data_IF_096600936578
#
_entry.id   IF_096600936578
#
_cell.length_a   1.000
_cell.length_b   1.000
_cell.length_c   1.000
_cell.angle_alpha   90.00
_cell.angle_beta   90.00
_cell.angle_gamma   90.00
#
_symmetry.space_group_name_H-M   'P 1'
#
loop_
_entity.id
_entity.type
_entity.pdbx_description
1 polymer ?
#
# COMPACT_ATOMS: atom_id res chain seq x y z
N UNK A 1 12.86 20.95 27.68
CA UNK A 1 12.02 20.01 27.31
C UNK A 1 12.35 19.05 26.62
N UNK A 2 13.76 18.62 26.44
CA UNK A 2 14.85 17.03 25.56
C UNK A 2 15.46 16.71 25.93
N UNK A 3 15.76 17.47 27.93
CA UNK A 3 16.75 15.93 28.50
C UNK A 3 16.57 14.80 29.39
N UNK A 4 15.77 14.52 28.65
CA UNK A 4 15.18 12.20 29.17
C UNK A 4 15.00 12.27 28.37
N UNK A 5 15.43 12.14 27.11
CA UNK A 5 15.63 10.45 26.16
C UNK A 5 16.74 10.13 26.18
N UNK A 6 16.78 8.77 27.58
CA UNK A 6 18.28 8.47 27.51
C UNK A 6 18.49 7.17 26.38
N UNK A 7 19.56 6.74 26.40
CA UNK A 7 20.13 5.93 25.34
C UNK A 7 18.95 4.54 25.12
N UNK A 8 18.28 4.09 26.46
CA UNK A 8 17.29 3.03 26.64
C UNK A 8 16.49 3.45 25.44
N UNK A 9 15.13 4.80 25.55
CA UNK A 9 14.43 4.93 24.85
C UNK A 9 14.78 4.82 23.25
N UNK A 10 16.19 5.37 23.04
CA UNK A 10 16.43 4.89 21.61
C UNK A 10 16.55 3.56 21.37
N UNK A 11 17.00 2.81 22.02
CA UNK A 11 17.12 1.07 21.42
C UNK A 11 15.18 0.15 21.48
N UNK A 12 14.53 1.24 22.60
CA UNK A 12 13.14 0.99 21.92
C UNK A 12 12.14 1.57 20.69
N UNK A 13 13.02 2.16 19.96
CA UNK A 13 12.38 2.62 18.46
C UNK A 13 12.56 1.19 17.17
N UNK A 14 11.22 0.63 16.63
CA UNK A 14 11.19 0.22 15.88
C UNK A 14 12.41 0.19 14.89
N UNK A 15 13.45 -0.14 15.13
CA UNK A 15 14.69 -0.39 14.08
C UNK A 15 13.99 -0.84 12.88
N UNK A 16 13.64 -2.18 12.81
CA UNK A 16 13.73 -2.29 11.45
C UNK A 16 12.10 -2.02 10.86
N UNK A 17 11.34 -1.40 11.22
CA UNK A 17 10.42 -0.62 10.57
C UNK A 17 11.09 0.22 10.01
N UNK A 18 12.22 1.28 10.58
CA UNK A 18 12.72 2.64 10.33
C UNK A 18 13.91 2.26 8.66
N UNK A 19 14.40 1.05 9.47
CA UNK A 19 15.33 0.59 8.07
C UNK A 19 15.09 0.02 6.90
N UNK A 20 13.43 -0.60 6.85
CA UNK A 20 12.68 -0.93 6.31
C UNK A 20 12.33 0.75 5.20
N UNK A 21 11.89 1.56 6.06
CA UNK A 21 11.08 3.01 5.24
C UNK A 21 12.52 3.29 4.77
N UNK A 22 13.53 3.48 5.51
CA UNK A 22 14.71 4.16 4.23
C UNK A 22 15.62 3.11 3.05
N UNK A 23 14.75 1.82 3.77
CA UNK A 23 15.72 0.77 2.30
C UNK A 23 14.24 1.35 1.15
N UNK A 24 12.99 1.27 0.83
CA UNK A 24 11.93 2.07 0.61
C UNK A 24 11.80 3.07 -0.13
N UNK A 25 12.66 4.23 0.25
CA UNK A 25 12.71 5.22 0.03
C UNK A 25 14.00 5.33 -1.40
N UNK A 26 15.26 4.51 -0.32
CA UNK A 26 16.06 4.34 -1.37
C UNK A 26 16.29 3.57 -2.41
N UNK A 27 15.37 2.87 -2.73
CA UNK A 27 15.07 2.15 -3.73
C UNK A 27 14.33 2.89 -4.69
N UNK A 28 13.53 3.58 -4.14
CA UNK A 28 12.26 4.19 -5.05
C UNK A 28 13.19 5.28 -5.68
N UNK A 29 14.20 6.21 -5.30
CA UNK A 29 15.32 6.91 -5.21
C UNK A 29 16.27 6.09 -6.82
N UNK A 30 16.39 4.91 -6.42
CA UNK A 30 17.20 4.18 -7.45
C UNK A 30 16.44 3.94 -8.57
N UNK A 31 15.13 3.77 -8.44
CA UNK A 31 14.59 2.90 -9.64
C UNK A 31 14.52 4.71 -10.77
N UNK A 32 14.22 5.63 -9.94
CA UNK A 32 14.44 7.25 -10.82
C UNK A 32 15.97 7.19 -11.73
N UNK A 33 16.60 7.52 -10.49
CA UNK A 33 18.12 7.51 -10.99
C UNK A 33 18.66 6.68 -11.64
N UNK A 34 18.14 5.34 -12.03
CA UNK A 34 18.69 4.07 -13.21
C UNK A 34 17.90 4.28 -14.34
N UNK A 35 17.20 5.17 -14.91
CA UNK A 35 16.13 5.58 -15.44
C UNK A 35 14.82 4.35 -15.79
N UNK A 36 14.80 3.30 -14.70
CA UNK A 36 14.26 2.50 -14.33
C UNK A 36 12.37 2.88 -14.71
N UNK A 37 12.21 3.66 -13.62
CA UNK A 37 11.02 4.61 -14.09
C UNK A 37 10.63 4.86 -15.48
N UNK A 38 11.04 5.73 -16.30
CA UNK A 38 10.86 6.27 -17.67
C UNK A 38 10.82 4.91 -18.38
N UNK A 39 11.43 3.76 -18.16
CA UNK A 39 11.28 2.15 -19.03
C UNK A 39 10.12 1.63 -18.78
N UNK A 40 9.58 1.30 -17.74
CA UNK A 40 8.46 1.02 -16.82
C UNK A 40 7.07 1.33 -17.33
N UNK A 41 7.61 2.96 -17.18
CA UNK A 41 6.17 4.11 -17.76
C UNK A 41 6.16 3.48 -19.30
N UNK A 42 7.09 3.60 -20.14
CA UNK A 42 7.14 3.27 -21.74
C UNK A 42 6.54 2.10 -21.76
N UNK A 43 6.53 0.13 -20.98
CA UNK A 43 6.20 -0.71 -20.89
C UNK A 43 4.73 -0.38 -20.88
N UNK A 44 3.86 0.16 -19.70
CA UNK A 44 2.37 1.11 -19.36
C UNK A 44 2.35 1.77 -20.41
N UNK A 45 2.67 2.87 -21.09
CA UNK A 45 2.17 3.47 -21.96
C UNK A 45 1.07 3.30 -23.17
N UNK A 46 1.20 1.97 -23.35
CA UNK A 46 0.03 1.38 -23.99
C UNK A 46 -1.38 1.40 -22.92
N UNK A 47 -1.06 1.21 -21.71
CA UNK A 47 -2.50 1.55 -21.02
C UNK A 47 -3.05 2.63 -19.96
N UNK A 48 -1.83 3.80 -20.61
CA UNK A 48 -2.11 5.48 -20.74
C UNK A 48 -3.04 5.68 -21.84
N UNK A 49 -2.52 4.85 -22.93
CA UNK A 49 -3.14 5.35 -24.38
C UNK A 49 -4.75 5.06 -24.39
N UNK A 50 -5.04 3.88 -23.77
CA UNK A 50 -6.60 3.45 -23.62
C UNK A 50 -7.42 4.03 -22.20
N UNK A 51 -6.86 4.78 -21.69
CA UNK A 51 -7.44 5.13 -20.46
C UNK A 51 -7.90 4.09 -19.05
N UNK A 52 -6.51 3.24 -19.38
CA UNK A 52 -6.55 1.90 -18.51
C UNK A 52 -5.89 2.31 -17.07
N UNK A 53 -6.08 3.17 -16.59
CA UNK A 53 -5.29 4.11 -15.58
C UNK A 53 -5.80 2.92 -13.90
N UNK A 54 -7.06 2.94 -14.14
CA UNK A 54 -7.53 1.58 -13.61
C UNK A 54 -7.50 0.21 -13.35
N UNK A 55 -6.46 0.03 -14.60
CA UNK A 55 -6.02 -1.82 -14.35
C UNK A 55 -4.50 -1.36 -13.78
N UNK A 56 -4.02 -0.32 -13.57
CA UNK A 56 -2.61 -0.55 -13.60
C UNK A 56 -2.86 -0.21 -11.56
N UNK A 57 -3.44 0.66 -11.05
CA UNK A 57 -4.27 1.09 -9.90
C UNK A 57 -4.82 -0.49 -9.15
N UNK A 58 -5.28 -1.04 -9.81
CA UNK A 58 -6.20 -2.20 -9.42
C UNK A 58 -5.00 -3.69 -9.26
N UNK A 59 -4.12 -3.35 -10.37
CA UNK A 59 -2.89 -4.71 -10.02
C UNK A 59 -2.14 -4.54 -8.70
N UNK A 60 -1.57 -3.19 -8.69
CA UNK A 60 -1.07 -2.23 -7.89
C UNK A 60 -1.36 -2.56 -6.36
N UNK A 61 -2.76 -2.41 -5.86
CA UNK A 61 -3.74 -2.42 -5.00
C UNK A 61 -3.91 -4.21 -4.73
N UNK A 62 -3.94 -4.73 -5.74
CA UNK A 62 -3.79 -6.16 -5.47
C UNK A 62 -2.66 -7.14 -5.37
N UNK A 63 -1.94 -6.57 -5.55
CA UNK A 63 0.02 -6.86 -4.87
C UNK A 63 -0.19 -6.13 -3.65
N UNK A 64 -0.56 -5.19 -2.80
CA UNK A 64 -0.21 -4.83 -1.58
C UNK A 64 -1.10 -5.12 -1.16
N UNK A 65 -2.26 -5.81 -1.20
CA UNK A 65 -2.97 -6.53 -0.39
C UNK A 65 -2.30 -7.75 -0.21
N UNK A 66 -2.03 -8.41 -1.15
CA UNK A 66 -1.38 -10.12 -0.86
C UNK A 66 -0.02 -10.06 -0.46
N UNK A 67 0.67 -8.70 -0.16
CA UNK A 67 2.09 -8.00 0.45
C UNK A 67 1.80 -7.93 2.06
N UNK A 68 0.74 -7.59 2.10
CA UNK A 68 0.19 -6.99 3.55
C UNK A 68 -0.37 -7.89 4.44
N UNK A 69 -0.71 -9.30 3.56
CA UNK A 69 -1.74 -10.29 4.62
C UNK A 69 0.28 -11.00 5.22
N UNK A 70 1.22 -11.16 4.36
CA UNK A 70 2.61 -11.43 4.71
C UNK A 70 3.44 -10.34 5.53
N UNK A 71 3.17 -9.33 5.28
CA UNK A 71 4.26 -8.32 6.15
C UNK A 71 3.00 -7.03 6.77
N UNK A 72 3.82 -6.36 7.50
CA UNK A 72 2.71 -5.10 8.54
C UNK A 72 2.20 -4.12 7.52
N UNK A 73 1.04 -3.53 7.04
CA UNK A 73 0.44 -2.53 6.39
C UNK A 73 1.78 -1.52 5.56
N UNK A 74 1.82 -1.03 7.10
CA UNK A 74 3.66 -0.04 7.27
C UNK A 74 4.40 -0.47 6.27
N UNK A 75 4.99 -1.72 6.75
CA UNK A 75 5.93 -2.28 5.88
C UNK A 75 6.40 -2.35 4.51
N UNK A 76 4.54 -2.60 3.98
CA UNK A 76 4.50 -3.25 2.28
C UNK A 76 4.28 -1.41 2.03
N UNK A 77 3.66 -0.85 2.31
CA UNK A 77 3.32 0.79 1.96
C UNK A 77 4.75 0.96 1.86
N UNK A 78 5.85 1.64 2.53
CA UNK A 78 6.66 1.84 2.42
C UNK A 78 7.83 1.09 1.45
N UNK A 79 7.56 -0.06 1.12
CA UNK A 79 8.27 -0.85 -0.55
C UNK A 79 7.61 -0.36 -1.40
N UNK A 80 6.32 -0.53 -1.83
CA UNK A 80 5.66 -0.47 -2.91
C UNK A 80 5.47 1.06 -3.24
N UNK A 81 5.15 2.07 -2.40
CA UNK A 81 4.61 3.28 -2.76
C UNK A 81 5.66 4.00 -3.17
N UNK A 82 7.05 4.08 -2.86
CA UNK A 82 8.42 4.81 -3.83
C UNK A 82 8.12 4.82 -5.38
N UNK A 83 7.93 3.20 -5.67
CA UNK A 83 8.29 2.43 -6.94
C UNK A 83 6.89 2.95 -7.41
N UNK A 84 5.84 2.59 -7.12
CA UNK A 84 4.41 3.48 -7.77
C UNK A 84 4.14 4.45 -8.18
N UNK A 85 4.72 5.26 -7.22
CA UNK A 85 4.80 7.05 -7.57
C UNK A 85 5.01 6.99 -9.02
N UNK A 86 6.66 6.41 -9.40
CA UNK A 86 6.94 6.99 -10.46
C UNK A 86 6.27 6.00 -11.98
N UNK A 87 5.36 5.36 -11.61
CA UNK A 87 4.82 4.84 -13.02
C UNK A 87 3.78 5.33 -13.14
N UNK A 88 2.81 6.66 -12.64
CA UNK A 88 2.18 7.84 -12.97
C UNK A 88 2.43 8.85 -12.58
N UNK A 89 2.52 9.18 -13.52
CA UNK A 89 3.21 10.67 -12.97
C UNK A 89 2.10 11.35 -13.05
N UNK A 90 1.90 12.75 -11.77
CA UNK A 90 0.43 13.51 -11.70
C UNK A 90 -0.62 12.77 -11.22
N UNK A 91 -0.42 11.49 -10.58
CA UNK A 91 -1.46 11.03 -10.01
C UNK A 91 -1.13 10.18 -8.81
N UNK A 92 -0.19 11.15 -7.98
CA UNK A 92 0.68 10.23 -6.78
C UNK A 92 -0.29 10.36 -5.17
N UNK A 93 -1.02 11.45 -5.31
CA UNK A 93 -1.96 11.55 -4.37
C UNK A 93 -3.19 10.62 -4.15
N UNK A 94 -3.74 9.82 -5.61
CA UNK A 94 -4.54 8.84 -5.87
C UNK A 94 -3.43 7.28 -5.76
N UNK A 95 -2.38 7.08 -5.57
CA UNK A 95 -1.78 6.39 -5.65
C UNK A 95 -1.43 6.10 -3.90
N UNK A 96 -0.92 7.03 -3.49
CA UNK A 96 -0.79 6.86 -2.25
C UNK A 96 -2.25 6.66 -1.22
N UNK A 97 -3.39 7.01 -1.40
CA UNK A 97 -4.52 6.72 -1.15
C UNK A 97 -4.85 5.45 -1.36
N UNK A 98 -5.11 4.73 -2.54
CA UNK A 98 -5.41 3.48 -3.51
C UNK A 98 -4.43 2.75 -2.68
N UNK A 99 -3.02 2.84 -2.70
CA UNK A 99 -2.34 1.56 -2.00
C UNK A 99 -2.36 1.53 -0.61
N UNK A 100 -2.51 2.79 0.37
CA UNK A 100 -2.35 2.86 1.69
C UNK A 100 -3.63 2.02 1.85
N UNK A 101 -5.19 2.55 1.63
CA UNK A 101 -6.38 1.71 2.13
C UNK A 101 -6.51 0.19 2.00
N UNK A 102 -5.64 -0.44 0.65
CA UNK A 102 -5.93 -1.52 0.12
C UNK A 102 -4.85 -2.84 1.05
N UNK A 103 -3.69 -1.75 1.38
CA UNK A 103 -2.97 -2.86 2.67
C UNK A 103 -3.70 -2.86 3.77
N UNK A 104 -4.85 -2.18 4.04
CA UNK A 104 -5.47 -2.25 5.72
C UNK A 104 -6.25 -2.87 5.03
N UNK A 105 -6.90 -3.85 3.89
CA UNK A 105 -8.22 -4.74 3.68
C UNK A 105 -7.07 -5.96 4.10
N UNK A 106 -6.17 -6.10 4.74
CA UNK A 106 -4.78 -7.32 4.43
C UNK A 106 -6.04 -8.04 5.74
N UNK A 107 -6.92 -9.03 5.59
CA UNK A 107 -7.77 -9.74 7.04
C UNK A 107 -7.75 -11.53 6.52
N UNK A 108 -6.62 -11.80 5.43
CA UNK A 108 -6.93 -13.52 4.75
C UNK A 108 -5.81 -14.56 6.16
N UNK A 109 -5.45 -13.81 6.93
CA UNK A 109 -4.57 -14.58 7.90
C UNK A 109 -4.68 -13.37 9.46
N UNK A 110 -4.42 -14.66 10.59
CA UNK A 110 -4.04 -14.06 11.65
C UNK A 110 -3.32 -13.43 11.87
N UNK A 111 -2.01 -13.94 11.46
CA UNK A 111 -0.62 -12.83 12.00
C UNK A 111 -0.45 -11.50 11.10
N UNK A 112 -1.49 -11.10 10.07
CA UNK A 112 -1.72 -10.32 8.97
C UNK A 112 -1.59 -8.60 10.18
N UNK A 113 -2.62 -8.61 10.99
CA UNK A 113 -2.95 -7.33 11.76
C UNK A 113 -3.27 -7.56 13.43
N UNK A 114 -2.67 -6.81 14.44
CA UNK A 114 -3.34 -7.09 15.58
C UNK A 114 -4.28 -7.19 15.76
N UNK A 115 -5.38 -7.12 15.20
CA UNK A 115 -7.18 -6.83 15.20
C UNK A 115 -7.47 -8.54 15.10
N UNK A 116 -6.63 -9.05 14.20
CA UNK A 116 -6.72 -10.60 13.63
C UNK A 116 -5.93 -11.67 14.66
N UNK A 117 -5.15 -11.03 14.98
CA UNK A 117 -4.03 -11.76 15.87
C UNK A 117 -4.82 -11.88 17.32
N UNK A 118 -5.60 -10.93 17.91
CA UNK A 118 -6.23 -10.72 19.20
C UNK A 118 -7.70 -11.88 18.99
N UNK A 119 -8.30 -11.53 17.71
CA UNK A 119 -9.67 -12.31 17.64
C UNK A 119 -9.02 -14.08 17.86
N UNK A 120 -8.45 -14.14 17.25
CA UNK A 120 -8.00 -15.48 17.05
C UNK A 120 -7.09 -16.46 18.47
N UNK A 121 -6.42 -15.47 18.86
CA UNK A 121 -5.84 -15.86 20.79
C UNK A 121 -7.36 -16.16 21.32
N UNK A 122 -8.75 -15.61 21.29
CA UNK A 122 -9.43 -16.48 21.83
C UNK A 122 -10.08 -17.83 22.35
N UNK A 123 -9.42 -17.99 20.60
CA UNK A 123 -9.76 -20.12 21.12
C UNK A 123 -10.79 -20.42 20.09
N UNK A 124 -12.36 -19.37 19.61
CA UNK A 124 -13.57 -19.74 19.25
C UNK A 124 -13.27 -19.65 17.71
N UNK A 125 -12.03 -18.64 17.03
CA UNK A 125 -11.96 -19.20 15.68
C UNK A 125 -10.50 -19.06 15.31
N UNK A 126 -10.70 -20.57 14.33
CA UNK A 126 -9.60 -20.96 13.52
C UNK A 126 -8.73 -20.01 12.22
N UNK A 127 -7.86 -20.48 12.08
CA UNK A 127 -7.45 -19.54 11.09
C UNK A 127 -7.98 -19.80 9.59
N UNK A 128 -8.87 -20.88 9.54
CA UNK A 128 -9.90 -21.55 8.16
C UNK A 128 -10.85 -20.16 8.17
N UNK A 129 -11.35 -19.49 9.61
CA UNK A 129 -12.37 -18.72 9.03
C UNK A 129 -12.19 -17.59 8.83
N UNK A 130 -11.20 -17.26 8.91
CA UNK A 130 -10.46 -15.66 8.13
C UNK A 130 -10.34 -16.05 6.76
N UNK A 131 -10.52 -17.13 6.39
CA UNK A 131 -10.22 -17.02 5.00
C UNK A 131 -11.18 -16.68 3.81
N UNK A 132 -12.35 -17.05 4.24
CA UNK A 132 -13.96 -16.16 3.57
C UNK A 132 -13.99 -14.64 3.85
N UNK A 133 -14.07 -14.44 4.60
CA UNK A 133 -14.24 -12.91 5.11
C UNK A 133 -12.65 -12.22 4.62
N UNK A 134 -11.71 -12.91 4.48
CA UNK A 134 -10.43 -12.34 4.22
C UNK A 134 -10.23 -12.27 2.60
N UNK A 135 -10.22 -13.50 2.28
CA UNK A 135 -10.75 -13.43 0.68
C UNK A 135 -11.93 -12.08 0.28
N UNK A 136 -12.83 -11.83 0.58
CA UNK A 136 -14.05 -11.43 0.34
C UNK A 136 -13.43 -9.82 0.45
N UNK A 137 -12.72 -9.56 1.45
CA UNK A 137 -12.50 -8.42 1.83
C UNK A 137 -11.06 -8.01 0.78
N UNK A 138 -10.33 -8.77 0.78
CA UNK A 138 -9.41 -8.88 0.15
C UNK A 138 -9.23 -8.72 -1.47
N UNK A 139 -10.69 -9.25 -2.52
CA UNK A 139 -10.35 -9.15 -3.40
C UNK A 139 -11.94 -7.53 -3.58
N UNK A 140 -12.54 -7.88 -2.89
CA UNK A 140 -13.71 -6.46 -3.03
C UNK A 140 -13.25 -5.22 -2.43
N UNK A 141 -12.55 -5.05 -1.37
CA UNK A 141 -11.77 -4.14 -0.79
C UNK A 141 -11.09 -2.91 -1.86
N UNK A 142 -9.99 -3.93 -2.53
CA UNK A 142 -9.63 -3.00 -3.20
C UNK A 142 -9.98 -2.23 -4.63
N UNK A 143 -10.78 -2.98 -4.66
CA UNK A 143 -12.08 -2.93 -6.47
C UNK A 143 -12.93 -1.70 -5.88
N UNK A 144 -13.27 -1.91 -4.65
CA UNK A 144 -14.32 -0.61 -3.84
C UNK A 144 -13.25 0.38 -3.38
N UNK A 145 -12.12 0.42 -3.02
CA UNK A 145 -11.27 1.58 -2.91
C UNK A 145 -10.80 2.42 -3.89
N UNK A 146 -10.17 1.18 -5.09
CA UNK A 146 -9.81 2.08 -6.77
C UNK A 146 -11.02 2.98 -7.20
N UNK A 147 -12.37 2.43 -7.04
CA UNK A 147 -13.68 2.81 -7.65
C UNK A 147 -13.90 4.28 -7.07
N UNK A 148 -13.63 4.45 -5.49
CA UNK A 148 -14.15 5.64 -4.95
C UNK A 148 -13.28 6.60 -5.13
N UNK A 149 -11.66 5.87 -4.93
CA UNK A 149 -10.81 7.26 -5.22
C UNK A 149 -10.44 7.89 -6.91
N UNK A 150 -11.21 6.71 -7.68
CA UNK A 150 -10.89 7.61 -8.83
C UNK A 150 -12.50 8.20 -9.13
N UNK A 151 -13.58 8.16 -8.45
CA UNK A 151 -14.90 9.05 -8.38
C UNK A 151 -14.68 10.23 -7.53
N UNK A 152 -14.15 10.36 -6.49
CA UNK A 152 -13.78 11.33 -5.85
C UNK A 152 -12.81 11.92 -6.71
N UNK A 153 -11.81 11.69 -7.68
CA UNK A 153 -10.82 12.30 -8.48
C UNK A 153 -11.62 12.86 -9.52
N UNK A 154 -12.05 12.52 -10.13
CA UNK A 154 -13.19 12.72 -11.52
C UNK A 154 -13.70 14.02 -10.74
N UNK A 155 -14.46 13.78 -9.47
CA UNK A 155 -15.29 15.05 -8.81
C UNK A 155 -14.32 16.57 -8.43
N UNK A 156 -13.87 16.30 -8.26
CA UNK A 156 -12.72 17.00 -7.19
C UNK A 156 -11.99 17.88 -9.04
N UNK A 157 -11.99 17.47 -10.09
CA UNK A 157 -11.10 17.51 -10.85
C UNK A 157 -12.34 18.72 -11.81
N UNK A 158 -13.64 18.30 -12.12
CA UNK A 158 -14.91 18.75 -11.95
C UNK A 158 -15.11 19.80 -11.22
N UNK A 159 -14.79 19.80 -10.03
CA UNK A 159 -14.97 21.28 -9.31
C UNK A 159 -13.88 22.18 -9.42
N UNK A 160 -13.09 21.94 -10.09
CA UNK A 160 -12.17 22.91 -10.36
C UNK A 160 -10.91 23.73 -9.46
N UNK A 161 -10.65 22.29 -8.98
CA UNK A 161 -9.99 22.04 -7.13
C UNK A 161 -9.03 21.79 -7.09
N UNK A 162 -8.47 21.12 -8.85
CA UNK A 162 -7.39 20.48 -9.08
C UNK A 162 -6.37 21.29 -10.14
#
# INVERSE_FOLDING_TARGET
MLDHVSAEDVRRLPWDTLMLVAGGLSLGAAVVDTGLAVRLASWLEFLTVLDLDFLVFGALALITVTLSNFMSNTATISLILPVSVTLLSGRELEMCLILGLSASCALLLPVSTPPNAVAYSTGEIQTRDFRAGGLLIGLLGPVVIVAWVMLISSILKATGLS
#
